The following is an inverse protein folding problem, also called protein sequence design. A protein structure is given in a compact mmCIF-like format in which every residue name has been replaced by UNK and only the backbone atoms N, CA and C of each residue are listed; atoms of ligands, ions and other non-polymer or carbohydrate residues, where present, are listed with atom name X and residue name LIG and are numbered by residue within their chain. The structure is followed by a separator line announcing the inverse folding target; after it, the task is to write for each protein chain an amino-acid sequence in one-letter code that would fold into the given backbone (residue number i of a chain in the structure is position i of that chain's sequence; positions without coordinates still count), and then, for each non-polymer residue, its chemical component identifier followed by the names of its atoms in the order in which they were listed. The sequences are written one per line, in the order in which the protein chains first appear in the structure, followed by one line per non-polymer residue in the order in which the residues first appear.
data_IF_002223636030
#
_entry.id   IF_002223636030
#
_cell.length_a   1.000
_cell.length_b   1.000
_cell.length_c   1.000
_cell.angle_alpha   90.00
_cell.angle_beta   90.00
_cell.angle_gamma   90.00
#
_symmetry.space_group_name_H-M   'P 1'
#
loop_
_entity.id
_entity.type
_entity.pdbx_description
1 polymer ?
#
# COMPACT_ATOMS: atom_id res chain seq x y z
N UNK A 1 -45.88 -19.40 3.88
CA UNK A 1 -44.81 -19.61 3.25
C UNK A 1 -44.11 -18.98 2.54
N UNK A 2 -42.64 -18.10 3.67
CA UNK A 2 -42.19 -16.91 3.57
C UNK A 2 -40.73 -17.60 2.40
N UNK A 3 -40.62 -17.41 1.41
CA UNK A 3 -39.41 -17.81 0.53
C UNK A 3 -38.37 -16.85 1.03
N UNK A 4 -37.37 -17.07 1.12
CA UNK A 4 -35.68 -16.65 1.86
C UNK A 4 -35.92 -15.62 0.30
N UNK A 5 -35.16 -14.36 0.26
CA UNK A 5 -34.32 -13.39 -0.75
C UNK A 5 -32.62 -13.93 -0.67
N UNK A 6 -32.51 -14.92 -1.01
CA UNK A 6 -30.78 -14.54 -1.39
C UNK A 6 -30.61 -13.89 -2.02
N UNK A 7 -29.60 -13.11 -1.08
CA UNK A 7 -28.80 -11.65 -1.85
C UNK A 7 -27.58 -12.30 -2.23
N UNK A 8 -27.27 -11.99 -3.60
CA UNK A 8 -26.29 -12.41 -4.54
C UNK A 8 -25.47 -11.39 -4.24
N UNK A 9 -23.98 -11.66 -3.67
CA UNK A 9 -22.67 -11.01 -3.57
C UNK A 9 -22.66 -10.75 -4.99
N UNK A 10 -22.40 -9.35 -5.67
CA UNK A 10 -21.89 -8.77 -6.56
C UNK A 10 -20.39 -8.61 -6.46
N UNK A 11 -20.09 -9.50 -6.85
CA UNK A 11 -17.64 -8.79 -6.94
C UNK A 11 -17.69 -8.24 -7.94
N UNK A 12 -17.36 -7.13 -7.84
CA UNK A 12 -16.83 -6.21 -9.06
C UNK A 12 -15.29 -6.34 -9.44
N UNK A 13 -15.60 -7.19 -10.28
CA UNK A 13 -14.11 -7.38 -11.28
C UNK A 13 -14.44 -6.83 -12.36
N UNK A 14 -13.60 -5.77 -12.38
CA UNK A 14 -13.21 -4.73 -13.80
C UNK A 14 -12.19 -5.83 -14.35
N UNK A 15 -12.77 -6.37 -15.53
CA UNK A 15 -12.19 -7.50 -16.37
C UNK A 15 -12.30 -6.57 -17.80
N UNK A 16 -11.00 -5.96 -18.16
CA UNK A 16 -11.19 -5.70 -19.30
C UNK A 16 -10.36 -6.34 -20.31
N UNK A 17 -11.31 -6.92 -21.25
CA UNK A 17 -11.26 -7.98 -22.39
C UNK A 17 -10.04 -7.47 -23.83
N UNK A 18 -9.00 -7.61 -23.65
CA UNK A 18 -8.52 -7.49 -24.83
C UNK A 18 -8.13 -9.13 -25.22
N UNK A 19 -8.82 -9.18 -27.13
CA UNK A 19 -8.47 -10.77 -27.54
C UNK A 19 -7.39 -10.29 -28.23
N UNK A 20 -6.61 -11.31 -27.92
CA UNK A 20 -5.16 -11.63 -28.46
C UNK A 20 -3.59 -11.97 -27.71
N UNK A 21 -3.18 -12.74 -27.65
CA UNK A 21 -2.26 -13.21 -27.51
C UNK A 21 -1.45 -13.01 -25.95
N UNK A 22 -0.83 -14.61 -25.30
CA UNK A 22 -0.03 -14.30 -24.15
C UNK A 22 -0.38 -14.36 -22.78
N UNK A 23 -0.81 -15.29 -21.98
CA UNK A 23 -1.53 -15.05 -20.63
C UNK A 23 -0.17 -14.48 -19.99
N UNK A 24 0.57 -13.65 -19.91
CA UNK A 24 0.96 -12.57 -18.90
C UNK A 24 -0.35 -12.66 -17.46
N UNK A 25 -0.23 -13.13 -16.51
CA UNK A 25 -1.13 -13.29 -15.30
C UNK A 25 -1.00 -11.61 -14.84
N UNK A 26 -2.01 -10.54 -15.51
CA UNK A 26 -2.32 -9.84 -14.57
C UNK A 26 -2.96 -10.08 -13.30
N UNK A 27 -1.80 -10.19 -12.33
CA UNK A 27 -1.96 -10.02 -11.19
C UNK A 27 -2.58 -9.35 -10.55
N UNK A 28 -3.90 -9.57 -10.65
CA UNK A 28 -4.90 -8.09 -9.99
C UNK A 28 -5.11 -7.52 -8.80
N UNK A 29 -4.60 -6.58 -8.32
CA UNK A 29 -4.58 -5.99 -7.12
C UNK A 29 -5.79 -6.77 -6.30
N UNK A 30 -5.72 -7.28 -5.08
CA UNK A 30 -6.99 -7.71 -4.03
C UNK A 30 -6.37 -6.64 -2.86
N UNK A 31 -7.50 -6.72 -1.95
CA UNK A 31 -7.14 -6.27 -0.78
C UNK A 31 -6.13 -6.70 0.37
N UNK A 32 -6.43 -7.97 -0.02
CA UNK A 32 -5.49 -8.93 0.68
C UNK A 32 -4.08 -9.34 0.21
N UNK A 33 -3.75 -8.77 -0.92
CA UNK A 33 -3.16 -9.18 -2.02
C UNK A 33 -2.42 -8.03 -2.90
N UNK A 34 -1.28 -7.17 -2.93
CA UNK A 34 -0.78 -6.02 -3.66
C UNK A 34 1.01 -6.54 -4.04
N UNK A 35 1.30 -7.78 -4.37
CA UNK A 35 2.46 -7.78 -4.92
C UNK A 35 2.03 -7.10 -6.36
N UNK A 36 2.20 -6.65 -6.69
CA UNK A 36 2.24 -6.42 -8.25
C UNK A 36 3.15 -5.39 -9.75
N UNK A 37 3.34 -5.57 -10.56
CA UNK A 37 4.54 -5.25 -11.66
C UNK A 37 5.97 -5.52 -10.90
N UNK A 38 6.43 -4.94 -11.94
CA UNK A 38 8.04 -4.92 -11.54
C UNK A 38 9.07 -3.14 -11.32
N UNK A 39 9.98 -3.23 -11.04
CA UNK A 39 11.07 -2.02 -10.70
C UNK A 39 10.60 -1.12 -9.63
N UNK A 40 10.25 -1.98 -8.21
CA UNK A 40 9.32 -1.62 -7.68
C UNK A 40 9.84 -1.68 -6.66
N UNK A 41 10.88 -0.98 -5.09
CA UNK A 41 12.23 -1.51 -4.49
C UNK A 41 11.50 -0.53 -3.42
N UNK A 42 11.74 -1.68 -1.85
CA UNK A 42 11.63 -0.71 -0.80
C UNK A 42 12.97 -0.97 -0.09
N UNK A 43 13.77 0.00 0.82
CA UNK A 43 15.03 -0.46 1.89
C UNK A 43 14.54 0.27 3.29
N UNK A 44 14.54 -0.82 3.74
CA UNK A 44 14.26 -0.42 5.29
C UNK A 44 15.81 0.31 6.14
N UNK A 45 15.00 0.94 7.40
CA UNK A 45 16.07 1.30 8.49
C UNK A 45 16.01 0.76 9.69
N UNK A 46 16.74 0.82 10.58
CA UNK A 46 18.78 0.39 10.07
C UNK A 46 19.19 -0.21 9.57
N UNK A 47 18.59 -1.78 8.93
CA UNK A 47 19.28 -2.82 8.74
C UNK A 47 19.37 -3.19 7.13
N UNK A 48 18.82 -1.89 6.54
CA UNK A 48 18.98 -2.23 4.58
C UNK A 48 18.90 -3.28 4.01
N UNK A 49 17.80 -3.82 4.64
CA UNK A 49 16.90 -5.01 3.91
C UNK A 49 16.16 -4.62 2.72
N UNK A 50 16.39 -4.99 1.40
CA UNK A 50 15.58 -5.53 0.35
C UNK A 50 14.25 -6.03 0.17
N UNK A 51 13.02 -5.38 -0.05
CA UNK A 51 12.07 -5.82 -0.72
C UNK A 51 11.46 -4.89 -1.75
N UNK A 52 11.20 -6.16 -2.60
CA UNK A 52 11.20 -6.35 -3.70
C UNK A 52 9.91 -6.88 -4.65
N UNK A 53 9.34 -7.36 -5.58
CA UNK A 53 8.66 -8.37 -6.21
C UNK A 53 8.92 -9.71 -6.04
N UNK A 54 10.55 -9.88 -5.85
CA UNK A 54 11.24 -10.93 -5.57
C UNK A 54 10.64 -11.79 -4.14
N UNK A 55 10.82 -11.03 -3.35
CA UNK A 55 10.58 -11.41 -1.72
C UNK A 55 9.33 -10.29 -1.30
N UNK A 56 8.31 -10.37 -1.86
CA UNK A 56 7.28 -9.51 -1.88
C UNK A 56 6.10 -10.62 -1.11
N UNK A 57 4.97 -10.32 0.17
CA UNK A 57 4.34 -10.91 1.17
C UNK A 57 5.26 -11.52 1.76
N UNK A 58 6.55 -11.28 2.03
CA UNK A 58 7.30 -11.97 3.11
C UNK A 58 6.86 -11.70 4.78
N UNK A 59 6.84 -12.85 5.40
CA UNK A 59 6.26 -12.81 6.76
C UNK A 59 7.61 -12.29 7.69
N UNK A 60 7.89 -11.37 7.93
CA UNK A 60 8.93 -10.56 9.10
C UNK A 60 8.24 -10.79 10.24
N UNK A 61 9.45 -11.41 11.60
CA UNK A 61 9.24 -11.56 12.90
C UNK A 61 9.05 -10.38 13.56
N UNK A 62 8.81 -10.35 14.96
CA UNK A 62 8.41 -9.32 15.64
C UNK A 62 9.38 -8.58 15.65
N UNK A 63 10.59 -8.82 15.90
CA UNK A 63 12.00 -8.22 16.28
C UNK A 63 12.96 -7.75 15.41
N UNK A 64 11.96 -7.88 13.55
CA UNK A 64 12.09 -7.13 12.88
C UNK A 64 10.89 -6.14 12.21
N UNK A 65 10.25 -5.59 13.67
CA UNK A 65 9.70 -4.66 13.54
C UNK A 65 10.04 -2.92 13.76
N UNK A 66 11.23 -3.70 14.31
CA UNK A 66 12.39 -2.06 14.34
C UNK A 66 12.73 -1.16 12.83
N UNK A 67 12.92 -2.24 11.86
CA UNK A 67 12.94 -1.73 10.85
C UNK A 67 12.05 -0.99 9.67
N UNK A 68 10.91 -1.08 10.53
CA UNK A 68 9.67 -0.49 9.55
C UNK A 68 9.35 0.16 11.05
N UNK A 69 9.92 1.27 11.40
CA UNK A 69 9.58 2.37 12.66
C UNK A 69 9.97 3.71 11.95
N UNK A 70 11.14 3.31 11.19
CA UNK A 70 11.35 4.76 9.91
C UNK A 70 10.86 4.17 8.55
N UNK A 71 10.50 5.36 8.45
CA UNK A 71 9.83 5.72 7.02
C UNK A 71 10.90 4.80 5.73
N UNK A 72 10.95 3.98 5.03
CA UNK A 72 11.09 3.17 4.00
C UNK A 72 12.10 4.26 2.89
N UNK A 73 12.92 3.86 2.19
CA UNK A 73 13.32 4.71 1.28
C UNK A 73 12.64 3.45 0.11
N UNK A 74 12.23 4.29 -0.78
CA UNK A 74 11.48 3.90 -1.49
C UNK A 74 11.37 4.27 -3.68
N UNK A 75 12.21 3.12 -4.14
CA UNK A 75 12.54 3.40 -5.69
C UNK A 75 11.36 3.09 -6.85
N UNK A 76 11.22 3.38 -7.57
CA UNK A 76 10.39 3.13 -8.77
C UNK A 76 11.09 3.68 -9.95
N UNK A 77 12.14 2.37 -10.35
CA UNK A 77 12.79 2.51 -11.51
C UNK A 77 12.14 2.86 -12.80
N UNK A 78 11.13 2.33 -13.08
CA UNK A 78 10.27 2.59 -14.89
C UNK A 78 9.22 4.13 -14.05
N UNK A 79 9.33 4.36 -13.58
CA UNK A 79 8.71 5.78 -13.36
C UNK A 79 9.21 6.68 -14.37
N UNK A 80 8.27 7.38 -15.36
CA UNK A 80 8.25 8.35 -16.56
C UNK A 80 8.95 9.68 -15.52
N UNK A 81 9.90 10.41 -16.35
CA UNK A 81 10.47 11.44 -15.36
C UNK A 81 9.43 12.70 -15.28
N UNK A 82 8.69 13.14 -16.33
CA UNK A 82 7.63 14.28 -16.37
C UNK A 82 6.46 13.57 -16.06
N UNK A 83 6.30 12.50 -15.00
CA UNK A 83 4.82 12.26 -14.63
C UNK A 83 5.14 12.60 -13.10
N UNK A 84 3.89 12.59 -12.64
CA UNK A 84 3.62 12.85 -11.05
C UNK A 84 2.85 11.57 -10.57
N UNK A 85 3.42 10.90 -9.55
CA UNK A 85 2.80 9.84 -8.54
C UNK A 85 2.37 9.92 -7.22
N UNK A 86 1.36 9.13 -6.84
CA UNK A 86 1.25 9.23 -5.46
C UNK A 86 1.30 7.95 -4.81
N UNK A 87 2.16 8.04 -3.67
CA UNK A 87 2.77 6.88 -2.98
C UNK A 87 1.57 6.47 -1.84
N UNK A 88 1.56 5.19 -1.52
CA UNK A 88 0.31 5.17 -0.35
C UNK A 88 1.16 3.46 0.48
N UNK A 89 0.54 4.00 1.68
CA UNK A 89 1.01 2.63 2.49
C UNK A 89 -0.29 2.49 3.65
N UNK A 90 -0.70 1.75 2.97
CA UNK A 90 -2.27 0.74 3.75
C UNK A 90 -1.72 0.17 4.51
N UNK A 91 -3.25 -0.36 5.52
CA UNK A 91 -3.24 -1.76 6.46
C UNK A 91 -4.90 -2.15 6.25
N UNK A 92 -4.91 -3.37 5.52
CA UNK A 92 -6.06 -3.97 5.49
C UNK A 92 -6.59 -4.43 6.91
N UNK A 93 -7.81 -4.08 7.51
CA UNK A 93 -8.47 -4.52 8.76
C UNK A 93 -9.63 -5.14 8.56
N UNK A 94 -9.46 -6.33 8.87
CA UNK A 94 -10.85 -7.69 9.19
C UNK A 94 -11.76 -7.57 9.10
N UNK A 95 -11.95 -6.47 9.92
CA UNK A 95 -13.85 -5.79 10.10
C UNK A 95 -14.06 -4.83 9.33
N UNK A 96 -12.98 -3.99 8.35
CA UNK A 96 -13.45 -2.90 8.12
C UNK A 96 -14.10 -3.18 6.57
N UNK A 97 -15.28 -2.24 6.00
CA UNK A 97 -15.59 -2.73 4.78
C UNK A 97 -14.44 -2.61 3.43
N UNK A 98 -14.53 -3.29 2.26
CA UNK A 98 -13.86 -4.10 1.28
C UNK A 98 -12.73 -2.69 0.82
N UNK A 99 -13.04 -1.54 0.53
CA UNK A 99 -12.38 -0.39 0.23
C UNK A 99 -12.03 0.36 1.78
N UNK A 100 -12.04 -0.07 3.13
CA UNK A 100 -11.80 0.84 3.75
C UNK A 100 -10.44 0.23 3.94
N UNK A 101 -9.17 0.89 4.96
CA UNK A 101 -7.99 1.17 5.28
C UNK A 101 -7.31 1.37 6.36
N UNK A 102 -6.61 1.07 7.13
CA UNK A 102 -5.83 1.64 8.13
C UNK A 102 -4.88 3.11 6.96
N UNK A 103 -4.61 3.98 6.86
CA UNK A 103 -3.96 4.64 5.95
C UNK A 103 -2.51 5.10 7.41
N UNK A 104 -1.37 4.25 6.87
CA UNK A 104 -0.40 4.58 7.28
C UNK A 104 0.92 5.69 6.59
N UNK A 105 0.48 6.15 5.09
CA UNK A 105 2.01 6.81 4.51
C UNK A 105 0.86 7.16 3.70
N UNK A 106 1.04 8.67 3.56
CA UNK A 106 0.58 8.85 1.94
C UNK A 106 1.11 10.28 1.19
N UNK A 107 1.96 10.04 0.38
CA UNK A 107 2.78 11.36 -0.22
C UNK A 107 2.06 11.44 -1.72
N UNK A 108 1.68 12.72 -2.13
CA UNK A 108 1.57 12.67 -3.85
C UNK A 108 2.13 13.62 -4.60
N UNK A 109 2.11 14.21 -5.86
CA UNK A 109 2.65 15.51 -6.05
C UNK A 109 4.94 14.74 -6.67
N UNK A 110 5.07 13.22 -6.00
CA UNK A 110 6.35 12.79 -6.70
C UNK A 110 6.49 12.86 -8.11
N UNK A 111 7.60 13.89 -8.15
CA UNK A 111 7.53 13.56 -9.82
C UNK A 111 9.03 12.21 -9.93
N UNK A 112 8.43 11.59 -11.09
CA UNK A 112 8.92 10.31 -11.62
C UNK A 112 10.24 10.30 -11.71
N UNK A 113 11.25 11.51 -12.45
CA UNK A 113 12.86 11.09 -11.64
C UNK A 113 12.89 11.14 -10.29
N UNK A 114 12.32 11.82 -9.41
CA UNK A 114 12.66 12.01 -8.03
C UNK A 114 11.97 10.54 -7.27
N UNK A 115 11.11 10.06 -7.86
CA UNK A 115 10.81 8.70 -7.27
C UNK A 115 11.83 7.56 -8.16
N UNK A 116 12.75 7.78 -8.94
CA UNK A 116 13.33 7.02 -9.67
C UNK A 116 14.28 6.81 -8.42
N UNK A 117 14.89 8.13 -8.73
CA UNK A 117 16.61 8.01 -7.62
C UNK A 117 16.10 8.24 -5.73
N UNK A 118 15.13 8.31 -5.65
CA UNK A 118 14.60 8.17 -3.99
C UNK A 118 15.01 10.17 -3.66
N UNK A 119 14.56 10.98 -4.32
CA UNK A 119 14.77 12.24 -4.03
C UNK A 119 13.71 13.30 -3.77
N UNK A 120 12.80 13.03 -2.92
CA UNK A 120 11.24 13.35 -2.82
C UNK A 120 11.48 14.61 -2.84
N UNK A 121 11.87 15.63 -2.61
CA UNK A 121 12.39 17.15 -2.76
C UNK A 121 10.67 18.17 -2.91
N UNK A 122 9.58 17.48 -4.01
CA UNK A 122 9.07 18.41 -3.95
C UNK A 122 7.25 17.35 -3.64
N UNK A 123 7.56 16.55 -3.16
CA UNK A 123 6.59 15.65 -2.55
C UNK A 123 5.38 16.30 -1.49
N UNK A 124 4.15 16.29 -1.97
CA UNK A 124 3.26 16.92 -0.94
C UNK A 124 2.70 15.56 0.57
N UNK A 125 2.66 15.90 1.61
CA UNK A 125 2.59 14.89 2.36
C UNK A 125 1.00 15.30 3.11
N UNK A 126 0.38 13.97 2.41
CA UNK A 126 -1.00 14.26 2.91
C UNK A 126 -1.17 13.13 4.23
N UNK A 127 -0.86 12.14 4.76
CA UNK A 127 -0.16 11.85 5.80
C UNK A 127 1.28 10.92 5.68
N UNK A 128 1.80 11.34 7.27
CA UNK A 128 3.01 11.40 7.24
C UNK A 128 3.20 10.35 7.83
N UNK A 129 4.45 9.04 7.31
CA UNK A 129 4.59 7.86 7.76
C UNK A 129 4.19 7.91 9.43
N UNK A 130 3.65 6.34 9.55
CA UNK A 130 3.35 6.12 10.49
C UNK A 130 3.53 4.34 10.57
N UNK A 131 4.73 3.78 11.11
CA UNK A 131 5.39 2.69 10.55
C UNK A 131 3.97 1.49 11.75
N UNK A 132 4.36 0.10 11.87
CA UNK A 132 3.63 -0.70 12.37
C UNK A 132 3.55 -0.48 13.87
N UNK A 133 2.03 -0.70 14.73
CA UNK A 133 2.69 -0.20 16.17
C UNK A 133 3.06 -1.36 17.33
N UNK A 134 4.27 -0.97 17.75
CA UNK A 134 5.14 -1.95 18.92
C UNK A 134 4.10 -2.21 20.17
N UNK A 135 3.31 -2.78 19.87
CA UNK A 135 2.66 -3.24 21.34
C UNK A 135 2.75 -4.78 21.76
N UNK A 136 3.53 -4.90 22.86
CA UNK A 136 3.60 -5.90 23.12
C UNK A 136 2.83 -6.66 23.57
N UNK A 137 1.84 -6.89 23.62
CA UNK A 137 0.62 -7.71 23.80
C UNK A 137 -0.38 -7.83 22.78
N UNK A 138 0.28 -7.73 21.64
CA UNK A 138 -0.44 -7.67 20.33
C UNK A 138 -0.09 -9.34 19.43
N UNK A 139 -0.94 -9.94 19.45
CA UNK A 139 -0.71 -11.14 18.41
C UNK A 139 -1.72 -11.35 16.94
N UNK A 140 -0.95 -12.52 16.29
CA UNK A 140 -1.42 -12.23 14.62
C UNK A 140 -0.52 -11.56 13.73
N UNK A 141 -0.98 -11.66 12.74
CA UNK A 141 0.08 -11.15 11.69
C UNK A 141 -1.00 -9.88 10.73
N UNK A 142 -0.31 -8.91 10.76
CA UNK A 142 -0.85 -7.52 10.14
C UNK A 142 -0.10 -7.60 8.63
N UNK A 143 -1.03 -7.14 7.87
CA UNK A 143 -0.51 -7.34 6.32
C UNK A 143 -0.50 -4.98 6.01
N UNK A 144 0.75 -4.96 5.42
CA UNK A 144 0.76 -3.85 4.78
C UNK A 144 1.15 -3.43 3.47
N UNK A 145 0.34 -2.60 2.71
CA UNK A 145 0.42 -2.71 1.54
C UNK A 145 0.85 -1.30 1.13
N UNK A 146 2.42 -1.41 0.13
CA UNK A 146 2.86 -0.29 -0.55
C UNK A 146 2.40 0.05 -1.71
N UNK A 147 1.73 1.01 -2.48
CA UNK A 147 1.12 0.87 -4.21
C UNK A 147 1.59 2.41 -3.99
N UNK A 148 1.68 2.45 -5.59
CA UNK A 148 1.65 3.58 -6.19
C UNK A 148 0.83 3.94 -7.21
N UNK A 149 0.32 5.35 -7.30
CA UNK A 149 -0.45 5.32 -8.88
C UNK A 149 -0.33 6.60 -9.30
N UNK A 150 -0.43 6.50 -10.70
CA UNK A 150 -0.14 7.98 -11.52
C UNK A 150 -1.14 9.01 -11.46
N UNK A 151 -0.56 10.53 -11.31
CA UNK A 151 -1.56 11.36 -11.21
C UNK A 151 -1.68 12.13 -13.31
N UNK A 152 -2.86 12.25 -13.28
CA UNK A 152 -2.51 13.03 -14.93
C UNK A 152 -1.93 14.10 -14.78
N UNK A 153 -1.65 15.19 -13.22
CA UNK A 153 -1.23 16.65 -13.07
C UNK A 153 -0.94 16.33 -11.48
N UNK A 154 -0.01 17.87 -10.68
CA UNK A 154 -0.11 17.83 -9.72
C UNK A 154 -1.39 18.39 -9.08
N UNK A 155 -1.69 18.30 -7.79
CA UNK A 155 -2.64 18.39 -7.33
C UNK A 155 -2.13 18.39 -5.61
N UNK A 156 -2.45 19.81 -5.40
CA UNK A 156 -2.47 20.57 -3.96
C UNK A 156 -3.77 20.41 -2.91
N UNK A 157 -3.53 19.35 -1.70
CA UNK A 157 -4.64 19.49 -1.37
C UNK A 157 -4.69 19.84 0.14
N UNK A 158 -5.37 20.54 1.31
CA UNK A 158 -5.42 20.86 2.41
C UNK A 158 -5.94 19.80 3.23
N UNK A 159 -6.14 18.55 2.38
CA UNK A 159 -6.75 17.50 3.51
C UNK A 159 -5.43 17.29 4.14
N UNK A 160 -5.56 16.79 5.36
CA UNK A 160 -4.17 16.08 6.23
C UNK A 160 -4.79 15.20 7.59
N UNK A 161 -4.17 13.73 7.34
CA UNK A 161 -3.88 12.67 8.15
C UNK A 161 -3.36 12.38 8.76
N UNK A 162 -2.99 13.18 9.43
CA UNK A 162 -2.03 13.66 10.73
C UNK A 162 -2.64 12.56 12.21
N UNK A 163 -3.60 12.84 12.51
CA UNK A 163 -4.20 12.44 13.46
C UNK A 163 -4.56 11.12 13.33
N UNK A 164 -4.59 9.98 14.72
CA UNK A 164 -4.88 8.76 14.58
C UNK A 164 -6.61 8.28 14.10
N UNK A 165 -7.26 9.18 14.14
CA UNK A 165 -8.69 9.20 14.18
C UNK A 165 -8.88 9.41 12.86
N UNK A 166 -8.34 9.74 12.21
CA UNK A 166 -8.58 10.26 10.57
C UNK A 166 -7.82 9.37 9.84
N UNK A 167 -6.91 8.37 10.18
CA UNK A 167 -6.29 7.51 9.52
C UNK A 167 -6.81 6.10 9.51
N UNK A 168 -8.00 5.93 10.09
CA UNK A 168 -8.67 4.63 10.57
C UNK A 168 -10.21 4.41 9.26
N UNK A 169 -10.51 3.74 8.66
CA UNK A 169 -11.48 3.71 8.07
C UNK A 169 -11.60 4.19 7.17
N UNK A 170 -10.23 4.70 6.62
CA UNK A 170 -9.94 5.28 4.91
C UNK A 170 -10.24 4.45 3.64
N UNK A 171 -10.83 5.27 3.06
CA UNK A 171 -11.89 5.11 1.85
C UNK A 171 -10.92 5.64 0.58
N UNK A 172 -9.56 4.94 0.04
CA UNK A 172 -8.67 5.55 -1.01
C UNK A 172 -9.57 5.93 -2.15
N UNK A 173 -10.31 4.73 -2.67
CA UNK A 173 -10.95 5.27 -4.11
C UNK A 173 -11.94 6.31 -3.38
N UNK A 174 -12.46 6.32 -2.93
CA UNK A 174 -13.34 7.83 -2.11
C UNK A 174 -12.50 9.08 -2.57
N UNK A 175 -11.68 9.42 -1.56
CA UNK A 175 -10.54 10.01 -1.69
C UNK A 175 -10.15 10.24 -2.83
N UNK A 176 -9.84 9.58 -4.31
CA UNK A 176 -9.82 9.69 -5.25
C UNK A 176 -10.40 10.03 -6.18
N UNK A 177 -11.80 9.75 -6.07
CA UNK A 177 -12.96 10.43 -6.43
C UNK A 177 -13.25 11.75 -6.50
N UNK A 178 -13.01 12.39 -5.06
CA UNK A 178 -13.49 13.61 -4.41
C UNK A 178 -12.00 15.00 -4.83
N UNK A 179 -11.10 14.01 -4.95
CA UNK A 179 -10.04 14.65 -6.70
C UNK A 179 -10.22 15.55 -6.92
N UNK A 180 -9.58 16.28 -7.99
CA UNK A 180 -10.25 17.41 -9.44
C UNK A 180 -9.25 16.84 -10.44
N UNK A 181 -8.64 15.74 -10.47
CA UNK A 181 -7.66 15.20 -10.85
C UNK A 181 -7.74 13.77 -10.99
N UNK A 182 -7.36 13.04 -12.28
CA UNK A 182 -7.56 11.81 -12.37
C UNK A 182 -6.04 10.84 -11.66
N UNK A 183 -6.55 9.87 -11.10
CA UNK A 183 -5.57 8.49 -10.58
C UNK A 183 -5.88 7.67 -11.43
N UNK A 184 -4.84 6.57 -12.19
CA UNK A 184 -4.25 5.63 -12.89
C UNK A 184 -3.31 4.78 -12.05
N UNK A 185 -4.37 3.68 -11.33
CA UNK A 185 -3.17 2.62 -10.68
C UNK A 185 -4.52 1.57 -9.43
N UNK A 186 -3.29 0.92 -8.93
CA UNK A 186 -2.29 0.67 -8.53
C UNK A 186 -1.26 0.06 -9.72
N UNK A 187 -0.27 0.75 -10.28
CA UNK A 187 0.72 0.57 -11.34
C UNK A 187 1.29 -0.58 -11.27
N UNK A 188 1.97 -0.33 -9.81
CA UNK A 188 2.77 -1.22 -9.14
C UNK A 188 2.58 -1.20 -7.81
N UNK A 189 2.83 -2.21 -7.00
CA UNK A 189 2.87 -2.79 -5.52
C UNK A 189 3.42 -3.91 -4.79
N UNK A 190 3.81 -3.50 -3.57
CA UNK A 190 4.78 -4.12 -2.41
C UNK A 190 3.37 -4.43 -1.41
N UNK A 191 4.12 -5.90 -0.71
CA UNK A 191 3.31 -5.98 0.35
C UNK A 191 4.21 -6.55 1.11
N UNK A 192 4.31 -6.40 2.77
CA UNK A 192 4.72 -6.88 3.91
C UNK A 192 3.78 -7.97 4.61
N UNK A 193 3.91 -8.81 5.22
CA UNK A 193 3.59 -9.27 6.63
C UNK A 193 4.58 -9.13 8.38
N UNK A 194 3.86 -8.96 9.18
CA UNK A 194 4.63 -8.21 10.26
C UNK A 194 3.80 -9.68 11.38
N UNK A 195 4.61 -10.40 11.98
CA UNK A 195 4.12 -11.08 12.83
C UNK A 195 4.39 -10.95 14.08
N UNK A 196 3.33 -10.86 15.15
CA UNK A 196 3.44 -10.35 16.59
C UNK A 196 3.64 -11.60 17.40
N UNK A 197 3.20 -12.63 16.75
CA UNK A 197 3.72 -14.26 17.64
C UNK A 197 4.90 -14.06 18.05
N UNK A 198 5.22 -13.89 19.39
CA UNK A 198 6.63 -14.09 19.76
C UNK A 198 7.08 -15.47 19.54
N UNK A 199 8.13 -15.98 19.63
CA UNK A 199 8.57 -17.36 19.79
C UNK A 199 9.28 -17.26 20.93
N UNK A 200 8.13 -17.74 22.00
CA UNK A 200 8.43 -17.67 23.09
C UNK A 200 9.55 -18.53 23.25
N UNK A 201 10.95 -17.99 23.40
CA UNK A 201 12.30 -19.13 23.28
C UNK A 201 11.24 -19.73 24.72
N UNK A 202 11.57 -21.41 23.71
CA UNK A 202 11.45 -22.50 24.87
C UNK A 202 12.71 -22.72 26.04
N UNK A 203 12.85 -21.83 27.38
CA UNK A 203 13.83 -21.69 28.15
C UNK A 203 13.61 -23.16 28.46
N UNK A 204 14.13 -24.28 28.35
CA UNK A 204 14.14 -25.43 29.33
C UNK A 204 15.30 -25.18 30.35
#
# INVERSE_FOLDING_TARGET
MSAPITSFLTIASVVFTLEGCGRNLVQSYTREYTCIGQNFQLTTYPRRFIVNHENCDTKYPFDMIMDWQTKPSLVYTAAKAEEYYTIVMLKPVKYYETLEFDIHWMEMNVRGYDLAENKWQEASTVSEYLGPTLMFNKFGTEVFQFLIYQQERPQFTTESYCTPRNRIRFNLLEYFKRQPIQFEGPIVGLQIRIDYNREVDKIN
#
